data_IF_259125456825
#
_entry.id   IF_259125456825
#
_cell.length_a   1.000
_cell.length_b   1.000
_cell.length_c   1.000
_cell.angle_alpha   90.00
_cell.angle_beta   90.00
_cell.angle_gamma   90.00
#
_symmetry.space_group_name_H-M   'P 1'
#
loop_
_entity.id
_entity.type
_entity.pdbx_description
1 polymer ?
#
# COMPACT_ATOMS: atom_id res chain seq x y z
N UNK A 1 -18.82 5.01 -51.52
CA UNK A 1 -18.59 5.42 -50.15
C UNK A 1 -17.28 6.28 -50.50
N UNK A 2 -16.80 7.66 -49.80
CA UNK A 2 -15.63 8.75 -50.21
C UNK A 2 -14.93 8.71 -48.92
N UNK A 3 -13.51 8.72 -49.46
CA UNK A 3 -12.62 8.68 -48.29
C UNK A 3 -12.37 9.77 -47.00
N UNK A 4 -13.36 10.65 -47.97
CA UNK A 4 -13.60 12.02 -47.21
C UNK A 4 -14.17 12.00 -45.80
N UNK A 5 -15.28 11.34 -45.88
CA UNK A 5 -16.52 10.52 -45.02
C UNK A 5 -15.81 9.91 -43.93
N UNK A 6 -14.77 8.69 -44.26
CA UNK A 6 -13.95 8.26 -43.32
C UNK A 6 -13.34 8.54 -42.67
N UNK A 7 -12.23 9.50 -42.92
CA UNK A 7 -11.06 10.14 -42.45
C UNK A 7 -12.07 11.18 -41.40
N UNK A 8 -12.77 11.64 -41.97
CA UNK A 8 -13.77 12.95 -41.16
C UNK A 8 -14.50 11.85 -39.49
N UNK A 9 -14.71 10.65 -39.70
CA UNK A 9 -15.40 9.78 -39.25
C UNK A 9 -14.43 9.27 -38.01
N UNK A 10 -13.19 9.42 -38.81
CA UNK A 10 -11.96 8.46 -37.62
C UNK A 10 -11.38 9.83 -36.85
N UNK A 11 -11.41 10.72 -37.50
CA UNK A 11 -11.08 12.11 -36.57
C UNK A 11 -11.87 12.25 -35.71
N UNK A 12 -13.11 12.33 -35.61
CA UNK A 12 -14.54 12.36 -34.58
C UNK A 12 -14.69 11.46 -33.63
N UNK A 13 -14.28 10.34 -34.15
CA UNK A 13 -13.91 8.84 -32.81
C UNK A 13 -12.88 8.69 -32.02
N UNK A 14 -11.82 9.57 -32.71
CA UNK A 14 -10.65 9.69 -32.01
C UNK A 14 -10.84 11.01 -30.59
N UNK A 15 -11.65 11.55 -31.29
CA UNK A 15 -11.47 12.74 -30.46
C UNK A 15 -12.65 12.23 -28.84
N UNK A 16 -13.78 11.79 -29.25
CA UNK A 16 -14.47 11.37 -28.33
C UNK A 16 -13.68 9.84 -27.48
N UNK A 17 -13.04 9.34 -28.31
CA UNK A 17 -12.30 8.01 -27.52
C UNK A 17 -11.76 8.80 -26.15
N UNK A 18 -10.85 10.01 -26.47
CA UNK A 18 -9.56 10.61 -25.64
C UNK A 18 -10.16 11.06 -24.31
N UNK A 19 -11.47 11.49 -24.32
CA UNK A 19 -11.94 12.57 -23.67
C UNK A 19 -13.18 11.23 -22.52
N UNK A 20 -13.25 10.40 -23.46
CA UNK A 20 -13.93 9.33 -22.22
C UNK A 20 -13.13 8.58 -21.32
N UNK A 21 -11.78 8.14 -21.94
CA UNK A 21 -11.28 7.52 -21.07
C UNK A 21 -10.46 8.42 -20.19
N UNK A 22 -10.34 9.60 -20.40
CA UNK A 22 -9.77 10.20 -19.22
C UNK A 22 -10.77 10.48 -18.51
N UNK A 23 -11.93 11.05 -18.56
CA UNK A 23 -13.04 10.98 -17.67
C UNK A 23 -13.48 9.60 -16.88
N UNK A 24 -13.33 8.38 -17.75
CA UNK A 24 -13.20 7.08 -16.44
C UNK A 24 -11.85 7.30 -15.88
N UNK A 25 -10.51 7.55 -16.03
CA UNK A 25 -9.40 7.46 -15.24
C UNK A 25 -9.55 8.21 -14.10
N UNK A 26 -10.38 9.69 -14.12
CA UNK A 26 -10.71 10.54 -13.11
C UNK A 26 -11.46 10.01 -12.50
N UNK A 27 -12.62 9.31 -12.68
CA UNK A 27 -13.47 8.55 -11.75
C UNK A 27 -12.76 7.09 -10.97
N UNK A 28 -11.99 6.79 -11.39
CA UNK A 28 -11.25 5.87 -10.63
C UNK A 28 -10.30 5.98 -9.79
N UNK A 29 -9.70 7.36 -10.15
CA UNK A 29 -8.96 8.09 -9.59
C UNK A 29 -9.35 8.25 -7.91
N UNK A 30 -10.88 8.50 -7.72
CA UNK A 30 -11.34 8.63 -6.43
C UNK A 30 -11.71 7.06 -5.77
N UNK A 31 -11.94 6.47 -6.75
CA UNK A 31 -11.70 4.64 -5.75
C UNK A 31 -10.28 4.57 -5.26
N UNK A 32 -9.51 4.79 -5.91
CA UNK A 32 -8.06 4.34 -5.65
C UNK A 32 -7.53 5.25 -4.40
N UNK A 33 -8.18 6.64 -4.23
CA UNK A 33 -7.95 7.27 -2.82
C UNK A 33 -8.70 6.22 -1.51
N UNK A 34 -9.95 5.93 -1.91
CA UNK A 34 -10.51 5.21 -1.15
C UNK A 34 -9.99 3.88 -0.76
N UNK A 35 -9.30 3.26 -1.81
CA UNK A 35 -8.48 2.14 -1.54
C UNK A 35 -7.30 2.67 -0.41
N UNK A 36 -6.64 3.58 -0.87
CA UNK A 36 -5.57 3.87 0.16
C UNK A 36 -5.86 4.50 1.67
N UNK A 37 -7.19 4.61 2.12
CA UNK A 37 -7.56 5.01 3.51
C UNK A 37 -8.41 3.59 3.85
N UNK A 38 -8.76 3.00 3.23
CA UNK A 38 -9.40 1.48 3.28
C UNK A 38 -7.86 0.60 3.34
N UNK A 39 -6.99 0.67 2.86
CA UNK A 39 -5.60 -0.49 2.97
C UNK A 39 -4.69 0.44 4.39
N UNK A 40 -4.73 1.60 4.41
CA UNK A 40 -4.41 1.81 5.93
C UNK A 40 -4.82 1.77 7.31
N UNK A 41 -5.63 2.12 6.92
CA UNK A 41 -7.16 1.58 8.12
C UNK A 41 -7.19 0.30 8.51
N UNK A 42 -7.17 -0.62 7.39
CA UNK A 42 -7.13 -2.07 7.81
C UNK A 42 -5.46 -2.23 8.27
N UNK A 43 -4.64 -2.23 7.79
CA UNK A 43 -3.25 -2.39 8.45
C UNK A 43 -2.81 -2.15 9.99
N UNK A 44 -3.94 -0.54 10.05
CA UNK A 44 -3.67 0.08 11.49
C UNK A 44 -4.34 -1.23 12.29
N UNK A 45 -5.14 -1.30 11.92
CA UNK A 45 -6.26 -2.05 13.14
C UNK A 45 -5.91 -3.39 13.19
N UNK A 46 -5.29 -4.01 11.86
CA UNK A 46 -5.15 -5.13 12.40
C UNK A 46 -3.53 -5.33 13.30
N UNK A 47 -2.78 -4.11 12.99
CA UNK A 47 -1.42 -4.13 14.22
C UNK A 47 -1.65 -3.38 15.36
N UNK A 48 -2.78 -2.77 15.69
CA UNK A 48 -3.14 -2.68 17.15
C UNK A 48 -3.36 -3.14 17.84
N UNK A 49 -4.65 -4.20 17.48
CA UNK A 49 -4.78 -5.45 18.04
C UNK A 49 -3.64 -6.50 18.62
N UNK A 50 -2.55 -6.37 18.04
CA UNK A 50 -1.82 -6.91 18.60
C UNK A 50 -0.73 -6.69 19.78
N UNK A 51 -0.66 -5.40 19.68
CA UNK A 51 0.35 -4.76 20.82
C UNK A 51 -1.23 -5.14 22.03
N UNK A 52 -2.20 -5.07 22.06
CA UNK A 52 -3.25 -4.67 23.22
C UNK A 52 -2.84 -6.06 23.63
N UNK A 53 -2.88 -7.46 22.86
CA UNK A 53 -2.83 -8.84 23.14
C UNK A 53 -1.08 -9.10 23.83
N UNK A 54 -0.23 -8.30 23.30
CA UNK A 54 0.83 -8.52 24.46
C UNK A 54 1.20 -7.77 25.23
N UNK A 55 -0.01 -6.68 25.55
CA UNK A 55 0.20 -6.01 26.71
C UNK A 55 -0.21 -6.66 28.01
N UNK A 56 -1.62 -7.61 27.43
CA UNK A 56 -2.67 -8.23 28.42
C UNK A 56 -1.57 -9.40 28.86
N UNK A 57 -0.69 -10.22 28.35
CA UNK A 57 -0.11 -11.39 28.47
C UNK A 57 1.18 -10.82 29.70
N UNK A 58 1.97 -9.56 29.07
CA UNK A 58 2.44 -9.21 30.37
C UNK A 58 1.50 -8.92 31.97
N UNK A 59 1.14 -8.33 31.57
CA UNK A 59 -0.08 -7.91 32.79
C UNK A 59 -0.82 -9.42 33.42
N UNK A 60 -0.77 -10.58 32.33
CA UNK A 60 -1.62 -11.54 33.25
C UNK A 60 -0.31 -12.04 34.19
N UNK A 61 0.83 -12.04 33.49
CA UNK A 61 1.80 -12.87 34.22
C UNK A 61 2.22 -11.64 35.76
N UNK A 62 2.16 -10.12 35.45
CA UNK A 62 2.48 -9.70 36.47
C UNK A 62 1.25 -9.88 38.02
N UNK A 63 0.11 -10.15 37.46
CA UNK A 63 -1.30 -10.70 38.68
C UNK A 63 -0.92 -12.10 38.77
N UNK A 64 -0.78 -12.46 38.19
CA UNK A 64 -0.13 -14.30 38.75
C UNK A 64 1.23 -14.40 39.46
N UNK A 65 2.17 -13.45 39.35
CA UNK A 65 3.18 -13.04 40.14
C UNK A 65 3.09 -12.08 41.56
N UNK A 66 1.92 -11.70 41.56
CA UNK A 66 1.34 -10.82 42.78
C UNK A 66 0.56 -11.97 43.69
N UNK A 67 -0.55 -13.15 42.93
CA UNK A 67 -1.37 -13.86 43.34
C UNK A 67 -0.77 -15.23 44.07
N UNK A 68 -1.09 -15.35 45.35
CA UNK A 68 -0.45 -16.87 45.99
C UNK A 68 -2.02 -17.71 45.49
N UNK A 69 -1.78 -18.77 45.28
CA UNK A 69 -2.91 -20.14 44.50
C UNK A 69 -4.44 -19.94 45.30
N UNK A 70 -5.19 -18.99 44.92
CA UNK A 70 -5.97 -19.27 45.39
C UNK A 70 -7.66 -19.10 44.54
N UNK A 71 -6.92 -18.46 43.70
CA UNK A 71 -7.81 -18.16 42.29
C UNK A 71 -7.91 -19.04 41.15
N UNK A 72 -7.86 -20.07 40.99
CA UNK A 72 -7.63 -20.98 39.70
C UNK A 72 -9.08 -21.20 39.29
N UNK A 73 -10.24 -21.19 39.88
CA UNK A 73 -11.21 -21.83 39.56
C UNK A 73 -12.14 -20.80 38.92
N UNK A 74 -12.30 -19.51 38.81
CA UNK A 74 -13.40 -18.84 38.80
C UNK A 74 -13.46 -18.13 36.87
N UNK A 75 -11.42 -18.29 36.71
CA UNK A 75 -11.33 -17.32 35.44
C UNK A 75 -11.18 -18.36 34.31
N UNK A 76 -11.66 -19.62 34.40
CA UNK A 76 -11.27 -20.76 33.33
C UNK A 76 -12.97 -20.67 32.61
N UNK A 77 -14.33 -20.07 33.04
CA UNK A 77 -15.31 -20.40 32.79
C UNK A 77 -15.91 -19.12 31.63
N UNK A 78 -15.53 -17.88 31.72
CA UNK A 78 -16.04 -17.19 30.97
C UNK A 78 -15.23 -16.94 29.70
N UNK A 79 -13.87 -17.20 29.33
CA UNK A 79 -12.71 -17.37 28.64
C UNK A 79 -12.89 -18.26 27.93
N UNK A 80 -13.62 -19.60 27.08
CA UNK A 80 -13.82 -20.65 26.63
C UNK A 80 -15.30 -20.55 25.83
N UNK A 81 -15.42 -19.31 25.63
CA UNK A 81 -16.70 -19.34 24.44
C UNK A 81 -16.18 -17.46 23.41
N UNK A 82 -15.76 -17.87 22.46
CA UNK A 82 -15.69 -17.31 20.95
C UNK A 82 -14.24 -16.55 20.84
N UNK A 83 -13.66 -16.60 21.50
CA UNK A 83 -12.43 -16.28 20.42
C UNK A 83 -12.04 -16.51 19.23
N UNK A 84 -12.42 -16.16 18.14
CA UNK A 84 -12.35 -15.93 16.51
C UNK A 84 -10.62 -16.32 16.37
N UNK A 85 -10.94 -17.57 16.26
CA UNK A 85 -9.62 -18.49 15.63
C UNK A 85 -8.91 -17.70 14.52
N UNK A 86 -8.08 -16.65 15.20
CA UNK A 86 -7.08 -15.40 14.17
C UNK A 86 -5.93 -16.24 14.28
N UNK A 87 -5.43 -17.25 13.45
CA UNK A 87 -4.50 -17.87 13.43
C UNK A 87 -3.30 -17.09 12.74
N UNK A 88 -2.13 -17.47 13.15
CA UNK A 88 -0.77 -16.95 12.25
C UNK A 88 -0.66 -16.67 11.26
N UNK A 89 -1.53 -17.53 10.13
CA UNK A 89 -1.57 -17.37 8.40
C UNK A 89 -2.89 -16.23 8.10
N UNK A 90 -3.75 -15.99 9.16
CA UNK A 90 -4.93 -15.12 8.81
C UNK A 90 -4.39 -13.94 9.50
N UNK A 91 -3.54 -13.11 10.03
CA UNK A 91 -2.86 -12.29 10.32
C UNK A 91 -2.22 -11.69 9.05
N UNK A 92 -1.19 -12.77 8.96
CA UNK A 92 -0.41 -12.16 7.84
C UNK A 92 -0.72 -12.22 6.32
N UNK A 93 -2.26 -12.83 5.82
CA UNK A 93 -3.24 -12.58 4.63
C UNK A 93 -3.62 -10.80 5.05
N UNK A 94 -4.10 -10.52 6.09
CA UNK A 94 -4.65 -9.39 6.32
C UNK A 94 -3.31 -8.30 6.15
N UNK A 95 -2.42 -8.41 6.27
CA UNK A 95 -1.17 -7.15 6.26
C UNK A 95 -0.56 -7.38 4.31
N UNK A 96 -0.36 -8.63 4.40
CA UNK A 96 -0.68 -8.83 2.50
C UNK A 96 -1.89 -8.45 2.24
N UNK A 97 -3.27 -8.64 2.66
CA UNK A 97 -3.79 -8.05 1.84
C UNK A 97 -4.38 -6.31 1.96
N UNK A 98 -3.64 -5.70 2.99
CA UNK A 98 -3.34 -4.44 3.13
C UNK A 98 -2.58 -3.98 2.27
N UNK A 99 -1.54 -4.89 2.01
CA UNK A 99 -0.40 -4.18 1.18
C UNK A 99 -0.54 -4.04 -0.38
N UNK A 100 -1.33 -4.88 -0.33
CA UNK A 100 -1.94 -5.29 -2.30
C UNK A 100 -3.40 -3.90 -2.27
N UNK A 101 -3.98 -3.92 -1.45
CA UNK A 101 -5.09 -2.31 -0.87
C UNK A 101 -4.27 -1.13 -1.21
N UNK A 102 -3.35 -0.88 -0.50
CA UNK A 102 -2.34 -0.01 -1.15
C UNK A 102 -1.64 0.41 -2.61
N UNK A 103 -1.07 -1.11 -2.78
CA UNK A 103 -0.22 -0.81 -3.69
C UNK A 103 -1.64 -0.36 -5.10
N UNK A 104 -2.64 -1.38 -5.10
CA UNK A 104 -3.94 -0.90 -6.10
C UNK A 104 -3.90 0.93 -6.07
N UNK A 105 -4.40 0.94 -4.79
CA UNK A 105 -4.40 2.38 -4.29
C UNK A 105 -4.07 3.42 -5.03
N UNK A 106 -2.53 2.75 -5.28
CA UNK A 106 -1.28 4.32 -5.38
C UNK A 106 -0.99 3.63 -7.12
N UNK A 107 -1.16 2.05 -7.70
CA UNK A 107 -1.11 2.06 -9.29
C UNK A 107 -2.61 3.10 -9.57
N UNK A 108 -3.55 2.67 -8.76
CA UNK A 108 -4.64 3.59 -9.92
C UNK A 108 -4.63 5.13 -9.65
N UNK A 109 -4.03 5.71 -8.39
CA UNK A 109 -3.92 7.40 -8.93
C UNK A 109 -2.70 7.61 -9.94
N UNK A 110 -1.79 6.80 -10.45
CA UNK A 110 -1.27 7.14 -11.31
C UNK A 110 -1.92 6.63 -13.31
N UNK A 111 -2.97 5.98 -12.81
CA UNK A 111 -3.74 6.15 -14.14
C UNK A 111 -3.92 7.22 -14.83
N UNK A 112 -4.32 8.05 -14.34
CA UNK A 112 -4.68 9.43 -15.34
C UNK A 112 -3.11 10.00 -16.35
N UNK A 113 -2.54 9.72 -15.39
CA UNK A 113 -1.13 10.52 -16.47
C UNK A 113 -0.72 9.51 -17.07
N UNK A 114 -1.18 8.02 -16.94
CA UNK A 114 -0.80 7.39 -17.87
C UNK A 114 -1.63 8.02 -19.20
N UNK A 115 -2.61 7.88 -19.22
CA UNK A 115 -3.60 8.39 -20.25
C UNK A 115 -3.30 9.30 -21.34
N UNK A 116 -2.53 10.50 -20.46
CA UNK A 116 -2.25 12.05 -20.51
C UNK A 116 -0.91 11.59 -21.75
N UNK A 117 -0.04 10.91 -21.59
CA UNK A 117 1.08 9.97 -22.43
C UNK A 117 0.93 8.99 -23.29
N UNK A 118 -0.61 8.74 -23.38
CA UNK A 118 -0.56 7.70 -24.40
C UNK A 118 -0.91 8.36 -25.67
N UNK A 119 -0.44 9.76 -26.04
CA UNK A 119 -0.53 9.99 -27.47
C UNK A 119 1.03 10.20 -28.05
N UNK A 120 1.77 9.64 -27.13
CA UNK A 120 3.08 9.25 -27.68
C UNK A 120 3.24 7.54 -27.09
N UNK A 121 3.07 7.03 -28.41
CA UNK A 121 3.25 5.13 -28.03
C UNK A 121 4.60 4.95 -27.57
N UNK A 122 5.61 5.00 -27.21
CA UNK A 122 6.85 4.92 -27.13
C UNK A 122 7.08 5.03 -25.83
N UNK A 123 6.55 6.20 -25.45
CA UNK A 123 6.79 6.44 -23.43
C UNK A 123 6.16 5.95 -23.16
N UNK A 124 4.44 5.85 -23.37
CA UNK A 124 3.13 5.23 -22.79
C UNK A 124 3.46 4.14 -21.96
N UNK A 125 4.81 2.90 -22.59
CA UNK A 125 4.66 1.61 -22.45
C UNK A 125 5.93 2.00 -21.33
N UNK A 126 6.70 2.63 -21.75
CA UNK A 126 7.89 2.80 -20.22
C UNK A 126 7.35 3.34 -19.17
N UNK A 127 6.30 4.59 -19.12
CA UNK A 127 5.42 5.30 -17.81
C UNK A 127 4.66 4.17 -17.22
N UNK A 128 4.06 3.33 -18.40
CA UNK A 128 2.48 2.28 -17.43
C UNK A 128 3.59 1.55 -16.35
N UNK A 129 4.71 1.12 -17.08
CA UNK A 129 5.39 0.07 -17.05
C UNK A 129 5.87 0.17 -15.65
N UNK A 130 7.00 1.68 -15.31
CA UNK A 130 7.50 2.51 -14.91
C UNK A 130 6.71 2.80 -13.40
N UNK A 131 5.80 3.34 -13.66
CA UNK A 131 4.31 3.72 -12.52
C UNK A 131 3.95 2.82 -11.89
N UNK A 132 3.91 1.29 -12.42
CA UNK A 132 3.29 0.26 -11.48
C UNK A 132 4.53 -0.67 -10.96
N UNK A 133 5.68 -0.50 -11.10
CA UNK A 133 6.66 -1.03 -10.36
C UNK A 133 6.96 0.40 -9.26
N UNK A 134 7.06 1.69 -9.62
CA UNK A 134 6.74 2.97 -8.54
C UNK A 134 6.43 2.38 -7.58
N UNK A 135 4.59 2.12 -7.60
CA UNK A 135 3.89 1.75 -7.09
C UNK A 135 4.02 0.77 -6.22
N UNK A 136 4.36 -0.07 -6.63
CA UNK A 136 4.73 -0.86 -5.82
C UNK A 136 5.63 -0.57 -5.00
N UNK A 137 6.53 -0.18 -5.22
CA UNK A 137 8.20 -0.06 -3.68
C UNK A 137 7.49 0.94 -2.81
N UNK A 138 6.58 1.53 -3.46
CA UNK A 138 6.54 2.68 -2.63
C UNK A 138 5.14 2.14 -1.47
N UNK A 139 4.39 1.40 -2.28
CA UNK A 139 3.42 0.85 -1.15
C UNK A 139 3.84 0.02 -0.22
N UNK A 140 4.83 -0.72 -0.43
CA UNK A 140 5.61 -1.37 0.17
C UNK A 140 6.21 -1.15 1.42
N UNK A 141 7.55 0.77 0.87
CA UNK A 141 7.54 1.28 1.96
C UNK A 141 6.56 1.97 2.75
N UNK A 142 5.80 2.48 2.63
CA UNK A 142 4.52 2.49 3.30
C UNK A 142 3.87 2.01 3.99
N UNK A 143 3.92 0.55 3.65
CA UNK A 143 3.36 -0.46 4.55
C UNK A 143 4.42 -0.85 5.84
N UNK A 144 5.51 -1.25 5.25
CA UNK A 144 6.94 -1.28 6.83
C UNK A 144 6.85 -0.18 7.51
N UNK A 145 6.87 1.20 7.01
CA UNK A 145 6.74 2.62 7.67
C UNK A 145 5.64 2.48 9.42
N UNK A 146 4.20 2.01 8.15
CA UNK A 146 2.85 2.06 9.06
C UNK A 146 3.07 0.86 9.97
N UNK A 147 3.90 -0.14 9.88
CA UNK A 147 3.65 -1.37 10.84
C UNK A 147 4.94 -0.92 11.96
N UNK A 148 6.11 -0.48 11.45
CA UNK A 148 6.96 0.09 12.31
C UNK A 148 6.63 0.79 13.07
N UNK A 149 5.87 2.14 12.77
CA UNK A 149 5.29 3.18 13.99
C UNK A 149 4.24 2.24 14.91
N UNK A 150 3.68 1.33 14.41
CA UNK A 150 2.80 0.48 15.58
C UNK A 150 3.89 -0.55 16.43
N UNK A 151 4.58 -0.68 16.14
CA UNK A 151 6.13 -1.75 17.15
C UNK A 151 6.84 -0.77 17.40
N UNK A 152 6.81 0.26 17.28
CA UNK A 152 7.94 1.55 18.09
C UNK A 152 7.54 1.69 19.81
N UNK A 153 6.28 1.25 19.91
CA UNK A 153 5.37 1.74 20.71
C UNK A 153 5.67 -0.22 22.22
N UNK A 154 5.21 -0.91 21.73
CA UNK A 154 6.22 -2.17 22.52
C UNK A 154 7.04 -2.83 22.40
N UNK A 155 7.90 -2.67 21.27
CA UNK A 155 8.97 -2.98 20.87
C UNK A 155 9.91 -2.20 20.37
N UNK A 156 10.41 -0.80 20.57
CA UNK A 156 11.49 0.16 20.15
C UNK A 156 12.19 0.16 19.12
N UNK A 157 13.15 -1.10 19.59
CA UNK A 157 14.29 -2.02 18.87
C UNK A 157 13.98 -2.06 17.38
N UNK A 158 12.72 -3.41 17.27
CA UNK A 158 12.36 -3.62 16.11
C UNK A 158 11.70 -3.09 14.89
N UNK A 159 10.52 -1.79 16.29
CA UNK A 159 10.02 -0.60 15.02
C UNK A 159 11.25 -0.14 13.91
N UNK A 160 12.54 0.30 15.24
CA UNK A 160 13.45 1.50 14.29
C UNK A 160 14.39 0.15 13.37
N UNK A 161 14.69 -1.25 13.60
CA UNK A 161 14.35 -1.60 12.17
C UNK A 161 13.72 -2.04 10.85
N UNK A 162 12.59 -1.79 11.36
CA UNK A 162 11.55 -1.65 10.39
C UNK A 162 11.39 -0.50 9.82
N UNK A 163 11.66 0.57 10.60
CA UNK A 163 11.90 2.00 9.86
C UNK A 163 12.83 2.10 8.89
N UNK A 164 13.84 1.53 9.12
CA UNK A 164 14.91 2.01 8.02
C UNK A 164 15.21 0.79 6.64
N UNK A 165 14.63 -0.15 6.85
CA UNK A 165 14.33 -1.15 5.96
C UNK A 165 12.94 -0.77 5.07
N UNK A 166 11.95 0.29 5.57
CA UNK A 166 10.90 1.31 5.11
C UNK A 166 11.53 1.95 4.13
N UNK A 167 12.75 2.76 4.15
CA UNK A 167 13.45 3.63 3.67
C UNK A 167 14.29 3.56 2.74
N UNK A 168 14.94 2.07 2.49
CA UNK A 168 15.72 1.73 1.82
C UNK A 168 15.10 1.54 0.10
N UNK A 169 13.75 1.29 -0.22
CA UNK A 169 13.11 1.63 -1.32
C UNK A 169 13.16 2.89 -1.83
N UNK A 170 12.34 3.83 -0.86
CA UNK A 170 12.28 5.33 -1.47
C UNK A 170 13.30 5.92 -1.73
N UNK A 171 14.87 5.28 -1.20
CA UNK A 171 16.63 6.11 -1.30
C UNK A 171 16.67 5.62 -2.94
N UNK A 172 16.77 4.20 -2.97
CA UNK A 172 16.54 3.32 -4.23
C UNK A 172 15.83 4.48 -5.20
N UNK A 173 14.94 4.73 -5.07
CA UNK A 173 13.55 4.97 -5.98
C UNK A 173 14.49 7.02 -6.62
N UNK A 174 14.79 7.59 -5.21
CA UNK A 174 15.23 8.82 -5.37
C UNK A 174 16.78 8.79 -5.78
N UNK A 175 17.63 7.75 -5.78
CA UNK A 175 19.01 7.95 -6.42
C UNK A 175 18.85 7.82 -8.35
N UNK A 176 18.06 6.16 -8.57
CA UNK A 176 17.83 5.86 -9.81
C UNK A 176 17.16 7.30 -10.56
N UNK A 177 16.16 7.82 -10.01
CA UNK A 177 16.36 9.58 -10.89
C UNK A 177 17.11 10.40 -10.95
N UNK A 178 17.67 11.16 -10.08
CA UNK A 178 19.31 11.14 -9.94
C UNK A 178 20.34 10.84 -11.36
N UNK A 179 20.70 9.79 -11.22
CA UNK A 179 21.39 9.42 -11.98
C UNK A 179 21.00 9.42 -13.63
N UNK A 180 19.88 9.23 -13.86
CA UNK A 180 19.43 8.95 -15.34
C UNK A 180 19.90 10.59 -15.79
N UNK A 181 19.53 11.87 -15.15
CA UNK A 181 19.39 13.26 -14.77
C UNK A 181 21.10 13.45 -15.76
N UNK A 182 22.09 13.00 -14.44
CA UNK A 182 23.42 13.07 -14.85
C UNK A 182 24.26 12.64 -16.17
N UNK A 183 23.99 11.12 -15.95
CA UNK A 183 24.10 10.76 -17.41
C UNK A 183 23.64 11.61 -18.75
N UNK A 184 22.49 12.36 -19.04
CA UNK A 184 22.04 12.83 -19.74
C UNK A 184 22.98 14.53 -20.21
N UNK A 185 23.13 15.16 -18.82
CA UNK A 185 23.58 16.18 -18.32
C UNK A 185 24.91 15.94 -19.28
N UNK A 186 26.10 14.93 -18.96
CA UNK A 186 27.34 14.41 -18.95
C UNK A 186 27.44 14.13 -21.01
N UNK A 187 26.44 13.43 -21.31
CA UNK A 187 26.68 13.36 -23.31
C UNK A 187 26.09 14.22 -24.15
N UNK A 188 25.59 15.62 -23.14
CA UNK A 188 25.53 16.98 -23.89
C UNK A 188 26.38 17.90 -23.63
N UNK A 189 27.57 17.64 -22.96
CA UNK A 189 28.72 18.54 -22.80
C UNK A 189 29.62 17.79 -23.41
#
# INVERSE_FOLDING_TARGET
MNKQSENQQNEEASENTFGRRFKTALKNLGVGTVFLIAGLFLLWHNESKILEREQTISQAEAVLSETKPNAEQDAEKETAQEAPQTTTAFRWALRVGGWVILFLGLATLFKPLVVLVEKIPLIANFVGRGITIFALLSSLSLTLILISAVWMVARPVFGALMLLAGIVPLLFLYRSGRRARLKQAWKNA
#
